data_IF_176661350538
#
_entry.id   IF_176661350538
#
_cell.length_a   1.000
_cell.length_b   1.000
_cell.length_c   1.000
_cell.angle_alpha   90.00
_cell.angle_beta   90.00
_cell.angle_gamma   90.00
#
_symmetry.space_group_name_H-M   'P 1'
#
loop_
_entity.id
_entity.type
_entity.pdbx_description
1 polymer ?
#
# COMPACT_ATOMS: atom_id res chain seq x y z
N UNK A 1 7.23 8.84 -28.80
CA UNK A 1 7.46 7.15 -28.01
C UNK A 1 8.43 6.60 -28.31
N UNK A 2 9.34 6.99 -28.95
CA UNK A 2 10.68 6.38 -29.23
C UNK A 2 11.86 7.14 -28.18
N UNK A 3 11.83 8.77 -28.29
CA UNK A 3 12.53 9.79 -27.70
C UNK A 3 11.97 9.58 -26.31
N UNK A 4 11.05 9.07 -25.78
CA UNK A 4 10.96 8.68 -24.39
C UNK A 4 11.02 7.62 -23.83
N UNK A 5 11.19 6.66 -24.57
CA UNK A 5 11.96 5.48 -24.53
C UNK A 5 13.36 5.54 -24.06
N UNK A 6 14.36 6.49 -24.83
CA UNK A 6 15.55 6.73 -24.96
C UNK A 6 15.68 7.67 -23.85
N UNK A 7 15.34 8.44 -23.54
CA UNK A 7 15.41 9.75 -22.05
C UNK A 7 14.71 8.40 -21.05
N UNK A 8 14.40 7.53 -20.78
CA UNK A 8 14.43 6.53 -19.64
C UNK A 8 15.32 5.70 -19.35
N UNK A 9 15.49 5.10 -20.45
CA UNK A 9 17.00 4.26 -20.88
C UNK A 9 18.10 5.09 -20.22
N UNK A 10 18.57 6.58 -20.53
CA UNK A 10 19.68 6.97 -20.36
C UNK A 10 19.41 7.67 -18.73
N UNK A 11 18.36 7.85 -18.63
CA UNK A 11 18.37 8.06 -16.73
C UNK A 11 18.63 7.36 -15.90
N UNK A 12 18.32 5.19 -16.78
CA UNK A 12 18.81 4.80 -15.60
C UNK A 12 20.48 4.11 -15.93
N UNK A 13 20.58 4.36 -17.41
CA UNK A 13 22.44 4.43 -17.27
C UNK A 13 22.84 4.92 -16.56
N UNK A 14 22.73 6.51 -15.96
CA UNK A 14 22.95 7.36 -15.13
C UNK A 14 22.80 7.29 -13.70
N UNK A 15 21.83 6.69 -13.33
CA UNK A 15 21.92 5.61 -12.07
C UNK A 15 21.71 4.73 -11.45
N UNK A 16 23.16 4.29 -12.76
CA UNK A 16 24.36 3.00 -11.84
C UNK A 16 23.53 1.97 -10.85
N UNK A 17 22.45 1.43 -11.14
CA UNK A 17 21.99 0.50 -10.27
C UNK A 17 21.10 1.16 -8.90
N UNK A 18 20.77 2.30 -8.93
CA UNK A 18 19.75 2.59 -8.24
C UNK A 18 18.40 2.07 -8.64
N UNK A 19 17.30 2.35 -7.68
CA UNK A 19 16.10 1.67 -8.09
C UNK A 19 15.51 2.97 -8.67
N UNK A 20 14.66 2.40 -9.56
CA UNK A 20 14.36 3.54 -10.74
C UNK A 20 12.52 3.64 -10.49
N UNK A 21 12.00 2.88 -9.44
CA UNK A 21 10.84 2.78 -8.94
C UNK A 21 10.32 3.26 -7.49
N UNK A 22 9.38 3.42 -6.77
CA UNK A 22 9.05 3.24 -5.69
C UNK A 22 10.13 2.58 -4.68
N UNK A 23 10.60 2.41 -4.31
CA UNK A 23 11.74 1.47 -3.06
C UNK A 23 10.61 0.93 -2.37
N UNK A 24 10.94 -0.76 -1.95
CA UNK A 24 9.58 -1.19 -1.17
C UNK A 24 10.28 -1.30 0.12
N UNK A 25 11.63 -1.45 0.52
CA UNK A 25 12.31 -0.99 1.79
C UNK A 25 13.36 -3.30 2.11
N UNK A 26 12.97 -3.58 1.06
CA UNK A 26 13.19 -5.02 0.96
C UNK A 26 14.24 -5.07 -0.30
N UNK A 27 15.51 -4.92 0.62
CA UNK A 27 16.87 -4.90 -0.24
C UNK A 27 16.52 -5.63 -1.86
N UNK A 28 16.80 -7.30 -1.72
CA UNK A 28 16.70 -8.36 -2.73
C UNK A 28 15.43 -7.79 -3.13
N UNK A 29 14.13 -7.50 -2.97
CA UNK A 29 12.71 -7.11 -3.90
C UNK A 29 13.08 -5.64 -4.70
N UNK A 30 13.48 -5.12 -3.94
CA UNK A 30 14.07 -3.77 -4.82
C UNK A 30 15.27 -4.11 -5.72
N UNK A 31 16.26 -5.16 -5.78
CA UNK A 31 17.23 -4.92 -6.59
C UNK A 31 16.69 -5.42 -8.17
N UNK A 32 15.61 -7.17 -7.21
CA UNK A 32 14.64 -7.51 -8.65
C UNK A 32 13.78 -7.09 -9.23
N UNK A 33 13.66 -6.24 -8.65
CA UNK A 33 12.03 -5.44 -9.54
C UNK A 33 12.33 -4.11 -10.05
N UNK A 34 13.68 -3.33 -9.38
CA UNK A 34 14.10 -2.43 -9.20
C UNK A 34 12.94 -0.70 -8.99
N UNK A 35 12.26 -1.32 -7.90
CA UNK A 35 11.37 -0.97 -7.02
C UNK A 35 10.04 -0.96 -7.29
N UNK A 36 8.94 -0.76 -7.37
CA UNK A 36 7.62 -0.63 -7.86
C UNK A 36 7.54 0.82 -9.04
N UNK A 37 7.45 0.26 -10.54
CA UNK A 37 7.38 0.85 -11.53
C UNK A 37 5.39 2.09 -11.56
N UNK A 38 5.58 3.05 -12.31
CA UNK A 38 3.77 3.25 -12.33
C UNK A 38 3.48 2.58 -13.34
N UNK A 39 1.94 2.36 -12.73
CA UNK A 39 0.78 1.27 -13.95
C UNK A 39 1.40 0.01 -13.53
N UNK A 40 2.40 -0.47 -13.35
CA UNK A 40 2.54 -1.99 -12.90
C UNK A 40 1.29 -1.99 -11.63
N UNK A 41 0.70 -3.48 -12.21
CA UNK A 41 -0.28 -4.55 -11.42
C UNK A 41 0.42 -5.46 -10.42
N UNK A 42 0.78 -5.24 -8.95
CA UNK A 42 1.72 -6.28 -8.12
C UNK A 42 0.53 -6.88 -7.25
N UNK A 43 0.59 -8.20 -7.54
CA UNK A 43 -0.16 -9.34 -7.08
C UNK A 43 0.44 -9.81 -5.91
N UNK A 44 0.63 -10.03 -4.57
CA UNK A 44 1.08 -10.78 -3.54
C UNK A 44 -0.47 -11.71 -2.78
N UNK A 45 0.87 -12.98 -2.83
CA UNK A 45 -0.42 -14.38 -2.75
C UNK A 45 0.49 -15.23 -1.44
N UNK A 46 -0.32 -15.45 -0.84
CA UNK A 46 0.23 -16.10 0.58
C UNK A 46 -1.32 -16.77 1.13
N UNK A 47 -0.74 -18.19 2.29
CA UNK A 47 -1.99 -18.65 2.18
C UNK A 47 -2.39 -17.98 3.84
N UNK A 48 -3.76 -18.32 4.41
CA UNK A 48 -3.74 -17.71 5.09
C UNK A 48 -2.88 -17.85 6.69
N UNK A 49 -2.62 -16.72 7.31
CA UNK A 49 -1.64 -16.27 8.64
C UNK A 49 -0.34 -16.69 8.15
N UNK A 50 0.47 -16.32 6.88
CA UNK A 50 1.53 -16.43 6.41
C UNK A 50 2.27 -15.71 6.69
N UNK A 51 1.90 -13.81 6.81
CA UNK A 51 2.03 -12.72 7.07
C UNK A 51 1.87 -11.75 5.87
N UNK A 52 1.22 -12.15 5.68
CA UNK A 52 0.50 -11.14 4.18
C UNK A 52 0.83 -9.31 4.67
N UNK A 53 -0.84 -9.37 4.91
CA UNK A 53 -0.48 -7.72 5.66
C UNK A 53 0.42 -7.49 6.38
N UNK A 54 1.30 -7.80 7.21
CA UNK A 54 2.57 -7.56 7.82
C UNK A 54 3.67 -6.96 7.11
N UNK A 55 3.52 -8.30 5.86
CA UNK A 55 4.53 -7.66 4.60
C UNK A 55 4.05 -6.39 4.20
N UNK A 56 3.05 -6.26 3.86
CA UNK A 56 2.40 -5.28 3.09
C UNK A 56 2.73 -3.70 3.41
N UNK A 57 2.18 -3.94 5.20
CA UNK A 57 2.72 -2.86 6.08
C UNK A 57 3.48 -2.05 6.06
N UNK A 58 4.37 -3.24 6.30
CA UNK A 58 6.32 -2.72 6.13
C UNK A 58 6.51 -2.22 4.75
N UNK A 59 6.25 -2.62 3.84
CA UNK A 59 6.62 -1.76 2.38
C UNK A 59 5.43 -0.68 2.45
N UNK A 60 4.34 -0.49 2.67
CA UNK A 60 3.09 0.75 2.78
C UNK A 60 4.23 1.67 4.01
N UNK A 61 4.49 1.38 4.98
CA UNK A 61 5.28 2.17 5.89
C UNK A 61 6.49 3.04 6.03
N UNK A 62 7.68 1.80 5.39
CA UNK A 62 8.83 2.22 4.15
C UNK A 62 8.36 3.11 3.31
N UNK A 63 7.30 3.51 2.45
CA UNK A 63 6.78 4.21 0.81
C UNK A 63 6.39 5.84 1.56
N UNK A 64 5.71 5.32 3.28
CA UNK A 64 4.91 6.56 3.13
C UNK A 64 6.30 7.69 4.44
N UNK A 65 7.19 6.52 5.41
CA UNK A 65 7.47 7.45 6.45
C UNK A 65 8.56 7.68 6.43
N UNK A 66 9.59 7.24 4.86
CA UNK A 66 10.84 6.98 4.85
C UNK A 66 11.28 7.45 3.34
N UNK A 67 9.96 7.57 2.49
CA UNK A 67 9.88 7.99 1.18
C UNK A 67 8.93 9.18 1.14
N UNK A 68 8.61 8.98 2.06
CA UNK A 68 7.73 10.73 1.84
C UNK A 68 6.68 10.55 0.36
N UNK A 69 6.19 9.17 0.26
CA UNK A 69 5.14 8.81 -0.87
C UNK A 69 4.10 8.37 -0.52
N UNK A 70 2.83 9.22 -0.83
CA UNK A 70 1.18 8.82 -0.76
C UNK A 70 0.63 7.55 -1.17
N UNK A 71 0.68 6.71 0.02
CA UNK A 71 0.13 5.26 -0.12
C UNK A 71 -1.50 5.47 0.52
N UNK A 72 -2.25 4.72 -0.18
CA UNK A 72 -3.89 4.53 -0.03
C UNK A 72 -3.60 3.06 0.10
N UNK A 73 -4.15 2.50 1.79
CA UNK A 73 -4.50 1.55 1.76
C UNK A 73 -5.69 1.26 2.08
N UNK A 74 -6.48 0.14 1.39
CA UNK A 74 -7.83 -0.28 1.58
C UNK A 74 -7.48 -1.49 2.33
N UNK A 75 -8.22 -1.79 3.36
CA UNK A 75 -8.04 -2.97 3.77
C UNK A 75 -9.88 -3.21 3.87
N UNK A 76 -9.86 -4.45 3.71
CA UNK A 76 -11.44 -4.74 3.71
C UNK A 76 -11.69 -5.97 4.81
N UNK A 77 -10.38 -6.57 5.40
CA UNK A 77 -10.68 -7.47 6.57
C UNK A 77 -10.50 -7.20 7.29
N UNK A 78 -9.32 -5.97 8.04
CA UNK A 78 -8.97 -5.42 9.53
C UNK A 78 -9.36 -4.24 9.37
N UNK A 79 -9.76 -3.83 10.65
CA UNK A 79 -10.26 -2.12 11.04
C UNK A 79 -9.18 -1.43 11.08
N UNK A 80 -9.24 0.16 10.69
CA UNK A 80 -8.22 0.71 10.81
C UNK A 80 -8.06 1.06 12.15
N UNK A 81 -8.24 0.88 13.09
CA UNK A 81 -7.31 1.08 14.20
C UNK A 81 -6.84 -0.38 14.32
N UNK A 82 -7.08 -1.46 13.91
CA UNK A 82 -6.12 -2.61 13.67
C UNK A 82 -4.67 -2.26 13.48
N UNK A 83 -5.20 -1.40 12.19
CA UNK A 83 -3.78 -1.03 11.20
C UNK A 83 -2.98 -0.34 11.52
N UNK A 84 -3.56 0.62 12.35
CA UNK A 84 -2.44 1.76 12.99
C UNK A 84 -2.00 1.44 13.90
N UNK A 85 -2.52 0.32 14.90
CA UNK A 85 -2.13 -0.20 16.20
C UNK A 85 -0.59 -1.07 15.36
N UNK A 86 -1.01 -1.83 14.24
CA UNK A 86 0.28 -2.51 13.75
C UNK A 86 1.03 -1.71 13.17
N UNK A 87 0.93 -0.48 13.20
CA UNK A 87 2.10 0.71 12.38
C UNK A 87 2.62 1.35 13.72
N UNK A 88 1.79 1.56 14.83
CA UNK A 88 2.49 2.09 15.86
C UNK A 88 3.74 1.33 16.63
N UNK A 89 3.08 -0.03 16.69
CA UNK A 89 4.09 -1.54 17.14
C UNK A 89 5.34 -1.64 15.92
N UNK A 90 5.61 -1.23 14.23
CA UNK A 90 6.52 -0.86 13.47
C UNK A 90 7.27 0.14 13.75
N UNK A 91 6.82 1.43 13.52
CA UNK A 91 7.41 2.32 13.91
C UNK A 91 8.45 2.89 15.32
N UNK A 92 7.74 2.52 16.18
CA UNK A 92 8.07 2.89 17.62
C UNK A 92 8.79 1.60 17.97
N UNK A 93 9.02 0.52 17.22
CA UNK A 93 9.53 -0.69 17.85
C UNK A 93 8.74 -1.27 19.38
N UNK A 94 8.09 -0.76 19.81
CA UNK A 94 7.03 -1.32 21.13
C UNK A 94 6.26 -2.34 20.95
N UNK A 95 6.70 -3.68 21.51
CA UNK A 95 5.79 -4.84 21.22
C UNK A 95 3.91 -4.64 21.56
N UNK A 96 3.73 -5.44 20.06
CA UNK A 96 2.07 -5.34 20.00
C UNK A 96 1.64 -5.65 21.16
N UNK A 97 1.42 -6.48 21.99
CA UNK A 97 0.75 -7.18 23.06
C UNK A 97 0.97 -6.23 24.47
N UNK A 98 2.12 -5.31 24.52
CA UNK A 98 2.05 -4.49 25.31
C UNK A 98 1.42 -3.64 25.09
N UNK A 99 1.30 -2.85 23.74
CA UNK A 99 -0.01 -1.72 23.37
C UNK A 99 -1.26 -2.50 23.24
N UNK A 100 -1.40 -3.35 22.96
CA UNK A 100 -3.18 -3.74 23.38
C UNK A 100 -3.08 -4.06 24.81
N UNK A 101 -2.29 -4.81 25.66
CA UNK A 101 -3.00 -5.13 27.29
C UNK A 101 -2.45 -3.25 28.27
N UNK A 102 -1.83 -2.25 27.46
CA UNK A 102 -1.52 -1.24 28.37
C UNK A 102 -0.28 -1.67 29.22
N UNK A 103 0.78 -2.67 29.08
CA UNK A 103 1.38 -3.14 30.22
C UNK A 103 2.61 -2.20 29.44
N UNK A 104 3.10 -1.16 29.32
CA UNK A 104 3.79 -0.05 28.91
C UNK A 104 4.96 0.42 30.04
N UNK A 105 6.31 0.29 29.15
CA UNK A 105 7.31 1.51 30.42
C UNK A 105 7.32 2.57 29.81
N UNK A 106 7.98 3.63 30.83
CA UNK A 106 7.90 4.83 30.10
C UNK A 106 8.67 5.37 28.96
N UNK A 107 9.57 4.64 28.81
CA UNK A 107 10.71 4.75 27.66
C UNK A 107 9.53 4.02 26.39
N UNK A 108 8.63 3.45 26.47
CA UNK A 108 7.68 3.18 25.34
C UNK A 108 6.81 4.35 24.93
N UNK A 109 6.55 5.07 26.20
CA UNK A 109 5.35 6.37 25.62
C UNK A 109 6.40 6.93 24.97
N UNK A 110 7.31 7.39 25.15
CA UNK A 110 8.09 8.15 24.52
C UNK A 110 8.75 7.69 22.94
N UNK A 111 8.50 6.33 22.80
CA UNK A 111 8.97 6.26 21.55
C UNK A 111 7.41 6.09 20.40
N UNK A 112 6.31 5.84 21.67
CA UNK A 112 5.01 5.99 21.11
C UNK A 112 4.78 7.30 20.44
N UNK A 113 5.26 8.48 21.23
CA UNK A 113 4.60 9.51 20.85
C UNK A 113 5.92 10.35 19.59
N UNK A 114 6.92 9.69 19.77
CA UNK A 114 7.82 9.79 18.60
C UNK A 114 7.39 9.21 17.16
N UNK A 115 6.71 7.74 17.63
CA UNK A 115 5.67 7.25 16.39
C UNK A 115 4.40 8.02 15.76
N UNK A 116 3.74 8.34 16.49
CA UNK A 116 2.88 9.41 16.60
C UNK A 116 3.01 10.57 15.69
N UNK A 117 4.07 11.00 15.63
CA UNK A 117 4.92 12.46 14.86
C UNK A 117 5.15 12.08 13.72
N UNK A 118 5.48 10.89 13.48
CA UNK A 118 6.38 10.41 12.45
C UNK A 118 5.17 9.75 11.32
N UNK A 119 3.65 9.19 12.11
CA UNK A 119 2.42 8.49 11.43
C UNK A 119 1.68 9.43 10.91
N UNK A 120 1.89 10.62 12.02
CA UNK A 120 0.82 11.67 11.65
C UNK A 120 1.00 12.97 10.54
N UNK A 121 2.26 13.19 10.55
CA UNK A 121 2.81 13.61 9.41
C UNK A 121 3.01 12.83 7.93
N UNK A 122 2.52 11.68 7.69
CA UNK A 122 2.67 10.97 6.45
C UNK A 122 1.92 10.95 5.86
N UNK A 123 1.64 10.84 4.47
CA UNK A 123 0.96 10.58 3.03
C UNK A 123 0.35 9.22 3.07
N UNK A 124 -0.11 8.58 4.85
CA UNK A 124 -0.70 7.64 4.44
C UNK A 124 -1.98 7.63 4.44
N UNK A 125 -3.09 6.75 3.57
CA UNK A 125 -4.41 7.02 3.74
C UNK A 125 -4.76 5.62 4.51
N UNK A 126 -5.60 5.56 5.18
CA UNK A 126 -6.08 4.46 5.65
C UNK A 126 -7.91 3.91 5.25
N UNK A 127 -8.58 3.20 4.36
CA UNK A 127 -9.95 2.81 4.11
C UNK A 127 -9.85 1.64 4.38
N UNK A 128 -11.39 1.83 5.34
CA UNK A 128 -11.60 0.44 5.88
C UNK A 128 -13.27 0.29 5.51
N UNK A 129 -13.60 0.88 4.69
CA UNK A 129 -14.83 0.66 4.16
C UNK A 129 -15.48 -0.80 3.49
N UNK A 130 -16.25 -1.51 4.29
CA UNK A 130 -16.62 -3.06 3.88
C UNK A 130 -17.10 -2.94 2.70
N UNK A 131 -16.77 -4.26 2.03
CA UNK A 131 -17.41 -4.41 0.98
C UNK A 131 -17.68 -3.42 -0.36
N UNK A 132 -16.39 -2.35 -0.19
CA UNK A 132 -16.14 -0.97 -1.24
C UNK A 132 -16.31 -1.99 -3.01
N UNK A 133 -17.09 -1.12 -3.61
CA UNK A 133 -17.28 -1.65 -5.36
C UNK A 133 -16.23 -0.96 -5.95
N UNK A 134 -15.64 -1.17 -7.28
CA UNK A 134 -14.70 -0.66 -8.14
C UNK A 134 -15.29 0.63 -7.99
N UNK A 135 -16.40 0.74 -8.33
CA UNK A 135 -16.47 2.17 -8.97
C UNK A 135 -16.24 3.33 -7.73
N UNK A 136 -16.43 2.93 -6.94
CA UNK A 136 -16.55 3.75 -5.37
C UNK A 136 -14.85 3.91 -4.97
N UNK A 137 -13.78 2.50 -5.05
CA UNK A 137 -12.66 2.66 -5.05
C UNK A 137 -11.67 3.59 -6.06
N UNK A 138 -12.30 3.28 -7.36
CA UNK A 138 -12.07 4.56 -8.37
C UNK A 138 -12.59 5.58 -8.45
N UNK A 139 -13.79 6.67 -7.21
CA UNK A 139 -13.81 7.32 -6.48
C UNK A 139 -12.80 8.25 -5.69
N UNK A 140 -12.82 7.47 -4.65
CA UNK A 140 -11.75 7.71 -3.78
C UNK A 140 -10.44 7.83 -4.50
N UNK A 141 -10.02 6.89 -5.23
CA UNK A 141 -8.80 7.29 -5.61
C UNK A 141 -8.30 8.22 -6.52
N UNK A 142 -9.13 9.15 -6.98
CA UNK A 142 -9.28 10.12 -7.71
C UNK A 142 -9.72 11.12 -6.46
N UNK A 143 -10.47 10.99 -5.94
CA UNK A 143 -10.20 12.42 -4.73
C UNK A 143 -8.76 11.98 -4.01
N UNK A 144 -8.21 11.34 -3.81
CA UNK A 144 -6.97 11.04 -2.84
C UNK A 144 -5.87 11.71 -3.74
N UNK A 145 -5.72 11.28 -5.03
CA UNK A 145 -4.56 11.62 -6.15
C UNK A 145 -4.83 13.33 -6.28
N UNK A 146 -6.12 14.13 -6.04
CA UNK A 146 -6.35 15.54 -6.46
C UNK A 146 -5.86 15.95 -4.99
N UNK A 147 -6.09 15.55 -3.77
CA UNK A 147 -5.86 15.93 -2.46
C UNK A 147 -4.42 15.59 -2.07
N UNK A 148 -3.71 14.34 -2.24
CA UNK A 148 -2.46 14.41 -1.41
C UNK A 148 -1.26 13.88 -2.83
N UNK A 149 -1.71 13.99 -3.83
CA UNK A 149 -0.90 13.06 -4.60
C UNK A 149 -0.67 11.31 -5.04
N UNK A 150 -1.91 10.78 -4.64
CA UNK A 150 -1.49 9.55 -4.61
C UNK A 150 -0.62 8.65 -5.50
N UNK A 151 0.51 8.24 -4.99
CA UNK A 151 1.47 7.58 -5.37
C UNK A 151 1.21 5.75 -5.77
N UNK A 152 0.53 5.31 -4.74
CA UNK A 152 0.35 3.58 -4.35
C UNK A 152 -1.03 3.57 -4.06
N UNK A 153 -1.50 2.21 -4.28
CA UNK A 153 -2.54 1.74 -3.71
C UNK A 153 -2.40 0.22 -3.27
N UNK A 154 -2.43 0.15 -2.37
CA UNK A 154 -2.95 -1.28 -1.60
C UNK A 154 -4.20 -1.49 -1.31
N UNK A 155 -4.28 -2.93 -1.78
CA UNK A 155 -5.78 -3.71 -1.10
C UNK A 155 -4.91 -4.85 -0.59
N UNK A 156 -5.81 -4.96 0.71
CA UNK A 156 -5.60 -6.46 1.49
C UNK A 156 -7.00 -6.09 1.71
N UNK A 157 -7.75 -7.75 0.86
CA UNK A 157 -7.61 -8.49 0.05
C UNK A 157 -8.57 -8.22 -0.81
N UNK A 158 -8.58 -8.58 -2.26
CA UNK A 158 -9.50 -8.40 -3.30
C UNK A 158 -10.67 -9.11 -3.22
N UNK A 159 -10.47 -10.14 -2.58
CA UNK A 159 -12.06 -11.24 -2.68
C UNK A 159 -12.94 -10.59 -1.90
N UNK A 160 -12.86 -9.64 -1.25
CA UNK A 160 -14.00 -8.86 -0.41
C UNK A 160 -14.38 -7.89 -0.61
N UNK A 161 -13.96 -7.11 -2.15
CA UNK A 161 -14.52 -6.62 -3.10
C UNK A 161 -16.28 -6.91 -3.50
N UNK A 162 -17.04 -6.16 -2.92
CA UNK A 162 -18.11 -6.05 -3.93
C UNK A 162 -18.11 -6.07 -5.43
N UNK A 163 -18.41 -7.37 -6.11
CA UNK A 163 -18.98 -7.41 -7.30
C UNK A 163 -19.70 -6.29 -8.27
N UNK A 164 -20.03 -6.02 -9.43
CA UNK A 164 -20.77 -5.25 -10.00
C UNK A 164 -22.14 -6.00 -10.16
N UNK A 165 -22.69 -6.42 -9.55
CA UNK A 165 -23.97 -7.23 -8.94
C UNK A 165 -24.64 -7.45 -10.81
N UNK A 166 -24.29 -7.90 -11.66
CA UNK A 166 -24.88 -8.94 -12.04
C UNK A 166 -24.14 -10.12 -12.42
N UNK A 167 -25.00 -11.58 -11.87
CA UNK A 167 -25.17 -12.88 -11.59
C UNK A 167 -23.55 -13.31 -12.77
N UNK A 168 -22.62 -13.51 -11.47
CA UNK A 168 -21.38 -14.10 -12.54
C UNK A 168 -21.18 -15.24 -11.82
N UNK A 169 -21.22 -16.70 -12.48
CA UNK A 169 -21.61 -18.36 -11.96
C UNK A 169 -19.85 -18.51 -11.66
N UNK A 170 -19.04 -17.58 -11.17
CA UNK A 170 -17.71 -17.84 -10.61
C UNK A 170 -17.04 -17.18 -10.15
N UNK A 171 -16.65 -16.81 -8.62
CA UNK A 171 -15.62 -16.05 -7.99
C UNK A 171 -14.48 -15.66 -8.97
N UNK A 172 -14.09 -16.51 -9.65
CA UNK A 172 -12.74 -16.59 -10.40
C UNK A 172 -12.88 -15.24 -11.75
N UNK A 173 -14.20 -15.40 -12.05
CA UNK A 173 -14.48 -14.45 -13.38
C UNK A 173 -14.48 -13.15 -12.52
N UNK A 174 -15.00 -12.94 -11.33
CA UNK A 174 -14.82 -11.53 -10.82
C UNK A 174 -13.78 -11.29 -10.07
N UNK A 175 -12.63 -12.12 -9.79
CA UNK A 175 -11.58 -11.69 -9.73
C UNK A 175 -10.52 -11.20 -11.17
N UNK A 176 -10.84 -11.98 -12.11
CA UNK A 176 -10.28 -11.52 -13.31
C UNK A 176 -10.44 -9.72 -13.78
N UNK A 177 -12.70 -9.97 -13.49
CA UNK A 177 -12.90 -8.70 -13.90
C UNK A 177 -12.15 -7.21 -12.96
N UNK A 178 -12.15 -7.39 -12.17
CA UNK A 178 -11.61 -6.47 -10.87
C UNK A 178 -9.99 -6.90 -11.23
N UNK A 179 -9.28 -7.63 -11.65
CA UNK A 179 -7.76 -7.29 -12.01
C UNK A 179 -7.86 -6.76 -13.89
N UNK A 180 -8.58 -6.90 -14.12
CA UNK A 180 -8.89 -6.30 -15.69
C UNK A 180 -9.02 -4.74 -15.44
N UNK A 181 -10.13 -4.87 -14.37
CA UNK A 181 -10.42 -3.17 -14.16
C UNK A 181 -9.27 -2.37 -13.68
N UNK A 182 -8.47 -2.86 -12.82
CA UNK A 182 -7.01 -2.14 -12.46
C UNK A 182 -6.39 -2.01 -13.61
N UNK A 183 -6.02 -2.33 -14.17
CA UNK A 183 -5.19 -2.25 -15.82
C UNK A 183 -5.64 -1.15 -15.94
N UNK A 184 -7.20 -0.86 -16.13
CA UNK A 184 -7.33 0.29 -16.76
C UNK A 184 -7.71 1.35 -16.09
N UNK A 185 -7.42 1.51 -14.65
CA UNK A 185 -7.12 2.36 -13.81
C UNK A 185 -5.77 3.92 -13.72
N UNK A 186 -6.00 4.18 -15.14
CA UNK A 186 -5.95 5.43 -15.51
C UNK A 186 -6.11 6.66 -14.85
N UNK A 187 -5.37 6.98 -13.70
CA UNK A 187 -5.44 8.20 -13.06
C UNK A 187 -5.45 9.37 -14.19
N UNK A 188 -5.85 10.05 -14.61
CA UNK A 188 -5.82 11.24 -15.31
C UNK A 188 -4.47 11.82 -14.82
N UNK A 189 -3.29 11.61 -15.67
CA UNK A 189 -2.27 12.68 -15.57
C UNK A 189 -2.13 14.47 -15.27
#
# INVERSE_FOLDING_TARGET
>A
MVLNALDKIEKASKSKGTVTGIPTGFIDLDYKLSGFQPSDFILIAARPSMGKTAFVLNIAQYMAFKKNKAVAIFSLEMSKEQLVNRLFSLESQVDAQSLRTGNMKDSDWEKLIEGAGVIGQSKLIIDDTPGISISELRSKCRKYKLEHGLDIIIIDYLQLMSGSGRGSDSRQQEISDISVSYTHLTLPT
#
